data_IF_880089708819
#
_entry.id   IF_880089708819
#
_cell.length_a   1.000
_cell.length_b   1.000
_cell.length_c   1.000
_cell.angle_alpha   90.00
_cell.angle_beta   90.00
_cell.angle_gamma   90.00
#
_symmetry.space_group_name_H-M   'P 1'
#
loop_
_entity.id
_entity.type
_entity.pdbx_description
1 polymer ?
#
# COMPACT_ATOMS: atom_id res chain seq x y z
N UNK A 1 -4.37 23.39 18.99
CA UNK A 1 -4.47 22.36 17.14
C UNK A 1 -4.36 24.11 16.38
N UNK A 2 -3.21 24.35 15.36
CA UNK A 2 -3.47 24.97 14.25
C UNK A 2 -3.27 24.39 13.51
N UNK A 3 -4.21 24.64 12.38
CA UNK A 3 -4.34 24.27 11.33
C UNK A 3 -2.88 24.09 10.29
N UNK A 4 -1.66 24.27 10.84
CA UNK A 4 -0.24 23.52 10.33
C UNK A 4 -0.40 22.40 10.52
N UNK A 5 -0.71 22.01 11.76
CA UNK A 5 -0.33 20.77 12.60
C UNK A 5 -0.99 19.82 11.72
N UNK A 6 -2.74 20.11 11.81
CA UNK A 6 -3.49 19.26 10.88
C UNK A 6 -3.27 19.03 9.28
N UNK A 7 -2.43 20.15 8.59
CA UNK A 7 -1.99 19.98 7.59
C UNK A 7 -0.85 18.81 7.30
N UNK A 8 0.01 19.04 7.90
CA UNK A 8 1.32 17.62 8.77
C UNK A 8 0.39 16.57 8.47
N UNK A 9 -0.52 16.27 9.53
CA UNK A 9 -0.70 15.37 9.57
C UNK A 9 -0.95 14.34 8.52
N UNK A 10 -2.15 14.93 8.01
CA UNK A 10 -2.62 14.77 6.64
C UNK A 10 -1.34 14.51 5.06
N UNK A 11 -0.40 15.06 5.55
CA UNK A 11 0.82 15.02 4.98
C UNK A 11 1.32 13.48 5.17
N UNK A 12 1.32 12.97 6.07
CA UNK A 12 1.75 11.88 7.11
C UNK A 12 1.16 10.77 6.69
N UNK A 13 0.04 10.83 6.96
CA UNK A 13 -0.91 9.82 6.55
C UNK A 13 -0.95 9.09 5.21
N UNK A 14 -1.02 10.05 4.37
CA UNK A 14 -1.24 9.96 2.93
C UNK A 14 0.02 9.27 2.91
N UNK A 15 1.44 9.93 3.07
CA UNK A 15 2.83 9.00 2.84
C UNK A 15 2.84 8.02 2.98
N UNK A 16 2.07 7.50 4.43
CA UNK A 16 2.33 5.92 5.21
C UNK A 16 1.36 5.22 4.52
N UNK A 17 0.27 5.78 4.03
CA UNK A 17 -0.92 4.79 2.98
C UNK A 17 -0.31 4.59 1.79
N UNK A 18 0.62 5.14 1.34
CA UNK A 18 1.39 5.14 -0.01
C UNK A 18 2.44 3.98 0.07
N UNK A 19 3.32 3.93 1.23
CA UNK A 19 4.03 3.06 1.92
C UNK A 19 3.45 1.75 1.72
N UNK A 20 2.51 1.38 2.74
CA UNK A 20 1.99 0.80 2.71
C UNK A 20 1.07 -0.13 1.20
N UNK A 21 0.54 0.82 0.75
CA UNK A 21 -0.02 0.26 -0.35
C UNK A 21 0.93 0.12 -1.46
N UNK A 22 2.11 0.46 -1.44
CA UNK A 22 2.95 0.71 -2.76
C UNK A 22 3.35 -0.41 -3.60
N UNK A 23 3.66 -1.72 -2.21
CA UNK A 23 3.98 -3.17 -2.55
C UNK A 23 2.85 -4.22 -3.38
N UNK A 24 2.19 -4.24 -2.90
CA UNK A 24 0.63 -4.86 -3.70
C UNK A 24 0.50 -4.20 -4.60
N UNK A 25 0.64 -2.95 -5.16
CA UNK A 25 0.35 -1.92 -6.12
C UNK A 25 0.90 -2.71 -7.40
N UNK A 26 2.42 -2.21 -7.46
CA UNK A 26 2.83 -2.69 -7.85
C UNK A 26 3.06 -3.61 -8.02
N UNK A 27 2.87 -4.98 -7.67
CA UNK A 27 2.89 -6.51 -7.96
C UNK A 27 1.52 -6.48 -8.84
N UNK A 28 0.83 -5.98 -8.54
CA UNK A 28 -0.77 -5.93 -9.59
C UNK A 28 -0.25 -5.03 -11.14
N UNK A 29 0.12 -4.30 -11.15
CA UNK A 29 0.55 -3.09 -11.99
C UNK A 29 1.75 -4.41 -12.68
N UNK A 30 2.67 -4.85 -12.39
CA UNK A 30 3.69 -6.24 -13.18
C UNK A 30 3.24 -6.77 -14.14
N UNK A 31 2.37 -7.76 -12.97
CA UNK A 31 1.92 -9.33 -13.38
C UNK A 31 0.55 -8.69 -13.93
N UNK A 32 -0.40 -7.72 -13.93
CA UNK A 32 -1.50 -6.92 -14.59
C UNK A 32 -0.91 -6.49 -16.13
N UNK A 33 0.08 -6.15 -16.44
CA UNK A 33 0.81 -5.58 -17.60
C UNK A 33 1.50 -6.87 -18.23
N UNK A 34 2.16 -7.58 -17.63
CA UNK A 34 2.45 -8.86 -18.17
C UNK A 34 1.65 -10.39 -18.92
N UNK A 35 0.76 -10.05 -18.01
CA UNK A 35 -0.79 -10.72 -18.31
C UNK A 35 -1.53 -10.51 -19.37
N UNK A 36 -1.58 -8.88 -19.57
CA UNK A 36 -1.82 -8.14 -20.66
C UNK A 36 -1.37 -8.27 -22.32
N UNK A 37 -0.32 -8.33 -21.84
CA UNK A 37 0.54 -8.38 -23.12
C UNK A 37 0.35 -9.93 -23.52
N UNK A 38 0.52 -10.98 -22.83
CA UNK A 38 -0.34 -12.57 -23.06
C UNK A 38 -1.15 -12.69 -23.34
N UNK A 39 -2.43 -11.96 -23.15
CA UNK A 39 -3.27 -11.98 -24.24
C UNK A 39 -3.65 -11.58 -25.20
N UNK A 40 -3.02 -10.38 -25.62
CA UNK A 40 -3.15 -9.57 -26.54
C UNK A 40 -1.68 -10.55 -27.97
N UNK A 41 -0.90 -10.79 -27.19
CA UNK A 41 -0.32 -12.04 -28.23
C UNK A 41 -1.22 -13.05 -28.46
N UNK A 42 -1.77 -14.13 -27.50
CA UNK A 42 -2.40 -15.40 -28.13
C UNK A 42 -3.78 -15.26 -28.58
N UNK A 43 -4.41 -13.84 -28.25
CA UNK A 43 -5.67 -13.63 -28.79
C UNK A 43 -6.70 -13.80 -27.71
N UNK A 44 -6.61 -14.67 -27.07
CA UNK A 44 -7.20 -15.15 -25.56
C UNK A 44 -7.58 -14.00 -24.85
N UNK A 45 -8.96 -13.92 -25.07
CA UNK A 45 -9.42 -13.03 -23.74
C UNK A 45 -10.22 -13.51 -22.78
N UNK A 46 -9.52 -14.32 -21.82
CA UNK A 46 -10.50 -15.90 -20.93
C UNK A 46 -10.45 -14.34 -19.54
N UNK A 47 -11.29 -14.15 -18.72
CA UNK A 47 -11.43 -13.62 -17.55
C UNK A 47 -10.59 -14.17 -16.66
N UNK A 48 -10.76 -15.43 -16.57
CA UNK A 48 -10.08 -16.40 -15.12
C UNK A 48 -8.67 -16.12 -15.32
N UNK A 49 -8.00 -16.33 -16.75
CA UNK A 49 -6.82 -16.56 -17.21
C UNK A 49 -5.93 -14.98 -16.80
N UNK A 50 -7.06 -13.59 -16.73
CA UNK A 50 -6.33 -12.82 -16.23
C UNK A 50 -6.03 -12.69 -14.40
N UNK A 51 -7.02 -13.35 -13.66
CA UNK A 51 -7.73 -12.89 -12.65
C UNK A 51 -6.80 -13.97 -11.58
N UNK A 52 -6.60 -14.45 -11.66
CA UNK A 52 -5.66 -15.94 -10.97
C UNK A 52 -4.30 -15.61 -10.81
N UNK A 53 -3.83 -14.99 -11.83
CA UNK A 53 -2.22 -15.09 -11.54
C UNK A 53 -2.14 -13.28 -11.19
N UNK A 54 -2.77 -12.52 -11.27
CA UNK A 54 -2.53 -11.06 -10.77
C UNK A 54 -3.11 -11.36 -9.72
N UNK A 55 -3.65 -11.97 -8.84
CA UNK A 55 -4.41 -12.28 -7.49
C UNK A 55 -3.54 -12.99 -6.66
N UNK A 56 -2.66 -13.92 -6.93
CA UNK A 56 -1.51 -14.71 -6.72
C UNK A 56 -0.72 -14.33 -6.12
N UNK A 57 -0.04 -12.80 -7.21
CA UNK A 57 0.89 -11.70 -7.01
C UNK A 57 0.39 -10.73 -6.13
N UNK A 58 -0.37 -10.50 -6.06
CA UNK A 58 -0.81 -9.42 -4.62
C UNK A 58 -1.03 -10.27 -3.77
N UNK A 59 -1.24 -11.37 -3.60
CA UNK A 59 -1.18 -12.12 -1.91
C UNK A 59 0.21 -12.24 -1.50
N UNK A 60 1.02 -12.76 -2.76
CA UNK A 60 2.22 -13.04 -2.41
C UNK A 60 2.97 -11.81 -1.87
N UNK A 61 2.93 -10.34 -2.83
CA UNK A 61 3.05 -9.20 -2.35
C UNK A 61 2.95 -9.04 -0.79
N UNK A 62 1.36 -8.67 -0.58
CA UNK A 62 1.44 -8.42 0.86
C UNK A 62 1.90 -9.50 1.82
N UNK A 63 2.25 -10.77 1.63
CA UNK A 63 2.37 -11.46 2.81
C UNK A 63 3.77 -11.28 3.08
N UNK A 64 5.09 -11.15 1.56
CA UNK A 64 6.43 -10.75 1.77
C UNK A 64 6.40 -9.71 2.44
N UNK A 65 5.82 -8.29 2.35
CA UNK A 65 5.61 -7.11 2.26
C UNK A 65 5.24 -6.60 3.87
N UNK A 66 4.88 -8.00 4.15
CA UNK A 66 3.41 -8.08 5.94
C UNK A 66 4.32 -7.67 6.81
N UNK A 67 5.87 -7.81 7.06
CA UNK A 67 6.49 -7.20 8.02
C UNK A 67 7.12 -5.67 8.16
N UNK A 68 7.52 -5.39 6.80
CA UNK A 68 7.63 -4.03 6.54
C UNK A 68 6.15 -2.99 6.60
N UNK A 69 5.09 -3.34 6.19
CA UNK A 69 3.75 -2.83 6.21
C UNK A 69 3.58 -2.37 7.61
N UNK A 70 3.79 -3.53 8.85
CA UNK A 70 3.59 -3.45 9.94
C UNK A 70 4.64 -2.83 10.78
N UNK A 71 6.09 -2.36 10.75
CA UNK A 71 6.30 -1.69 11.20
C UNK A 71 6.32 -0.24 10.80
N UNK A 72 6.16 -0.17 9.39
CA UNK A 72 5.59 1.40 9.12
C UNK A 72 4.38 1.81 9.34
N UNK A 73 3.36 1.16 10.34
CA UNK A 73 2.41 1.41 10.74
C UNK A 73 2.61 1.66 12.41
N UNK A 74 2.89 0.94 12.70
CA UNK A 74 4.06 1.13 14.10
C UNK A 74 4.32 2.16 14.35
N UNK A 75 5.39 2.62 13.41
CA UNK A 75 6.37 3.39 13.94
C UNK A 75 5.55 4.74 13.37
N UNK A 76 4.28 4.99 12.47
CA UNK A 76 3.44 6.17 12.48
C UNK A 76 2.67 6.49 13.57
N UNK A 77 2.12 4.89 14.20
CA UNK A 77 1.08 4.85 15.58
C UNK A 77 1.99 5.67 16.66
N UNK A 78 3.24 5.01 16.72
CA UNK A 78 4.35 5.65 18.19
C UNK A 78 4.02 7.59 17.80
N UNK A 79 4.12 7.70 16.44
CA UNK A 79 4.48 9.14 16.59
C UNK A 79 3.41 10.27 16.35
N UNK A 80 1.97 9.34 16.39
CA UNK A 80 1.03 10.04 16.69
C UNK A 80 0.61 10.12 17.89
N UNK A 81 0.91 9.17 19.06
CA UNK A 81 0.68 8.82 20.31
C UNK A 81 1.72 9.69 20.76
N UNK A 82 2.32 10.02 20.90
CA UNK A 82 3.49 10.85 21.09
C UNK A 82 3.08 12.68 20.91
N UNK A 83 2.35 12.46 19.44
CA UNK A 83 1.70 13.89 19.44
C UNK A 83 0.52 14.37 19.98
N UNK A 84 -0.27 13.34 20.85
CA UNK A 84 -1.50 13.37 21.26
C UNK A 84 -1.35 13.16 22.46
N UNK A 85 -0.06 13.10 23.23
CA UNK A 85 0.62 12.78 24.88
C UNK A 85 0.70 14.07 24.97
N UNK A 86 2.11 14.72 24.51
CA UNK A 86 2.49 16.24 24.21
C UNK A 86 1.47 17.03 24.16
N UNK A 87 -0.11 16.88 23.82
CA UNK A 87 -1.10 18.08 23.90
C UNK A 87 -1.81 17.46 25.00
N UNK A 88 -1.80 16.57 25.87
CA UNK A 88 -2.83 16.40 26.98
C UNK A 88 -2.06 16.96 28.35
N UNK A 89 -1.05 17.18 28.20
CA UNK A 89 -0.03 17.41 29.75
C UNK A 89 0.54 18.98 29.39
N UNK A 90 0.39 19.97 28.34
CA UNK A 90 0.44 20.93 28.21
C UNK A 90 -0.93 21.96 28.86
#
# INVERSE_FOLDING_TARGET
MTAETVFDLVRETIWVAMLIGGPPLLAALVVGLAVSLLQALTQIQELTLTLVPKMAAIFAALAFSMPYMWATLQGFGERLYDRIGNLGLG
#
